data_IF_713935472290
#
_entry.id   IF_713935472290
#
_cell.length_a   1.000
_cell.length_b   1.000
_cell.length_c   1.000
_cell.angle_alpha   90.00
_cell.angle_beta   90.00
_cell.angle_gamma   90.00
#
_symmetry.space_group_name_H-M   'P 1'
#
loop_
_entity.id
_entity.type
_entity.pdbx_description
1 polymer ?
#
# COMPACT_ATOMS: atom_id res chain seq x y z
N UNK A 1 7.21 7.95 0.64
CA UNK A 1 7.09 6.64 0.43
C UNK A 1 6.10 6.23 -0.04
N UNK A 2 6.01 4.78 -0.62
CA UNK A 2 5.42 3.87 -1.81
C UNK A 2 4.47 2.90 -1.41
N UNK A 3 3.36 2.68 -0.45
CA UNK A 3 3.06 1.57 0.08
C UNK A 3 1.93 0.83 -0.72
N UNK A 4 1.75 -0.74 -1.35
CA UNK A 4 1.21 -0.96 -1.54
C UNK A 4 0.70 -2.18 -1.01
N UNK A 5 -0.81 -2.00 -1.22
CA UNK A 5 -1.84 -3.73 -0.60
C UNK A 5 -1.95 -4.31 -1.31
N UNK A 6 -1.59 -5.73 -0.76
CA UNK A 6 -1.47 -6.87 -1.53
C UNK A 6 -2.91 -7.65 -1.53
N UNK A 7 -3.59 -8.33 -2.64
CA UNK A 7 -4.73 -8.57 -2.37
C UNK A 7 -4.67 -9.82 -3.88
N UNK A 8 -5.46 -10.61 -3.50
CA UNK A 8 -5.36 -11.65 -4.50
C UNK A 8 -4.41 -12.56 -4.70
N UNK A 9 -4.40 -13.29 -5.56
CA UNK A 9 -3.26 -14.48 -6.10
C UNK A 9 -2.26 -14.06 -6.46
N UNK A 10 -1.17 -15.01 -6.65
CA UNK A 10 0.09 -14.84 -6.91
C UNK A 10 0.78 -13.88 -8.29
N UNK A 11 -0.07 -13.86 -9.46
CA UNK A 11 -0.02 -12.94 -10.14
C UNK A 11 -0.33 -11.54 -10.24
N UNK A 12 -1.26 -11.17 -8.97
CA UNK A 12 -1.58 -10.05 -8.81
C UNK A 12 -0.53 -9.26 -7.51
N UNK A 13 -0.18 -10.17 -6.86
CA UNK A 13 1.14 -9.82 -5.99
C UNK A 13 2.30 -9.44 -6.63
N UNK A 14 2.80 -10.42 -7.50
CA UNK A 14 3.93 -9.56 -8.80
C UNK A 14 3.48 -8.09 -9.69
N UNK A 15 2.63 -8.36 -9.60
CA UNK A 15 2.07 -6.90 -10.91
C UNK A 15 1.87 -5.46 -9.59
N UNK A 16 1.41 -6.20 -8.08
CA UNK A 16 1.18 -5.17 -7.35
C UNK A 16 2.66 -4.65 -6.32
N UNK A 17 3.28 -5.69 -6.45
CA UNK A 17 5.07 -4.83 -6.18
C UNK A 17 5.56 -4.40 -7.36
N UNK A 18 5.43 -4.93 -8.73
CA UNK A 18 6.55 -4.53 -9.64
C UNK A 18 6.26 -2.76 -9.80
N UNK A 19 4.41 -2.69 -9.80
CA UNK A 19 4.15 -1.53 -9.92
C UNK A 19 4.64 -0.15 -8.41
N UNK A 20 4.48 -0.75 -7.45
CA UNK A 20 4.89 -0.07 -6.87
C UNK A 20 6.21 0.43 -6.54
N UNK A 21 7.32 -0.77 -6.80
CA UNK A 21 8.81 -0.41 -7.01
C UNK A 21 9.36 0.08 -7.98
N UNK A 22 9.02 0.09 -9.58
CA UNK A 22 8.84 1.26 -10.64
C UNK A 22 8.56 2.25 -9.92
N UNK A 23 7.29 2.54 -9.30
CA UNK A 23 6.92 4.40 -8.99
C UNK A 23 7.77 4.79 -7.49
N UNK A 24 8.15 3.85 -6.21
CA UNK A 24 9.15 4.48 -5.61
C UNK A 24 10.83 4.64 -5.90
N UNK A 25 11.08 3.95 -7.36
CA UNK A 25 12.36 4.24 -7.79
C UNK A 25 12.05 5.11 -8.59
N UNK A 26 11.08 5.62 -9.24
CA UNK A 26 10.79 7.25 -10.04
C UNK A 26 11.25 7.98 -9.33
N UNK A 27 10.00 7.95 -7.51
CA UNK A 27 10.12 9.09 -6.77
C UNK A 27 11.36 9.52 -6.11
N UNK A 28 12.36 8.04 -6.03
CA UNK A 28 13.05 7.97 -5.20
C UNK A 28 13.09 7.71 -4.08
N UNK A 29 12.09 7.07 -3.45
CA UNK A 29 11.95 7.01 -2.60
C UNK A 29 11.37 5.52 -1.81
N UNK A 30 11.27 5.31 0.11
CA UNK A 30 11.14 4.18 0.16
C UNK A 30 9.85 3.37 -0.33
N UNK A 31 9.92 2.47 -0.85
CA UNK A 31 8.81 1.08 -1.07
C UNK A 31 8.47 0.16 0.20
N UNK A 32 6.92 0.04 0.72
CA UNK A 32 7.14 -1.42 1.87
C UNK A 32 5.38 -1.97 0.92
N UNK A 33 5.52 -3.12 1.95
CA UNK A 33 4.14 -4.25 1.52
C UNK A 33 3.10 -4.04 2.81
N UNK A 34 1.70 -4.06 2.51
CA UNK A 34 0.71 -3.99 3.57
C UNK A 34 -0.14 -5.53 3.08
N UNK A 35 0.21 -6.24 4.09
CA UNK A 35 -0.17 -7.38 4.23
C UNK A 35 -1.71 -7.45 4.78
N UNK A 36 -2.36 -6.83 5.39
CA UNK A 36 -3.53 -6.56 6.17
C UNK A 36 -4.81 -7.10 5.32
N UNK A 37 -4.75 -6.98 3.99
CA UNK A 37 -6.06 -8.30 3.38
C UNK A 37 -5.41 -9.36 3.53
N UNK A 38 -4.04 -10.21 2.95
CA UNK A 38 -4.14 -11.57 3.07
C UNK A 38 -4.45 -11.61 4.35
N UNK A 39 -3.78 -11.00 5.44
CA UNK A 39 -3.81 -11.43 6.94
C UNK A 39 -5.17 -11.15 7.55
N UNK A 40 -5.98 -11.05 7.51
CA UNK A 40 -7.56 -10.30 7.79
C UNK A 40 -8.83 -11.32 7.01
N UNK A 41 -7.98 -11.76 5.58
CA UNK A 41 -8.83 -13.02 4.88
C UNK A 41 -8.33 -14.28 4.50
N UNK A 42 -7.39 -14.71 5.99
CA UNK A 42 -6.51 -15.96 6.10
C UNK A 42 -7.51 -17.13 5.42
N UNK A 43 -8.90 -17.08 5.88
CA UNK A 43 -9.38 -18.32 5.89
C UNK A 43 -10.65 -18.36 5.18
N UNK A 44 -10.23 -19.56 4.11
CA UNK A 44 -11.35 -19.45 3.13
C UNK A 44 -13.06 -19.91 3.32
N UNK A 45 -13.68 -19.36 2.79
CA UNK A 45 -15.43 -19.23 2.63
C UNK A 45 -15.70 -20.09 1.50
N UNK A 46 -16.76 -20.53 1.35
CA UNK A 46 -17.74 -21.13 0.29
C UNK A 46 -17.86 -19.67 -0.87
N UNK A 47 -17.61 -18.73 -0.56
CA UNK A 47 -17.76 -17.54 -1.78
C UNK A 47 -16.05 -16.83 -1.45
N UNK A 48 -15.16 -17.35 -1.19
CA UNK A 48 -13.86 -16.98 -1.39
C UNK A 48 -13.16 -17.35 -0.79
N UNK A 49 -11.78 -17.81 -1.95
CA UNK A 49 -10.40 -18.24 -1.42
C UNK A 49 -9.50 -17.44 -0.65
N UNK A 50 -8.73 -17.70 0.47
CA UNK A 50 -8.23 -17.24 0.92
C UNK A 50 -6.50 -17.33 0.54
N UNK A 51 -5.96 -16.38 0.08
CA UNK A 51 -4.48 -16.71 -0.21
C UNK A 51 -3.07 -16.08 0.48
N UNK A 52 -2.36 -16.72 0.58
CA UNK A 52 -1.18 -16.57 1.50
C UNK A 52 -0.17 -14.99 0.61
N UNK A 53 0.92 -14.81 1.64
CA UNK A 53 1.87 -14.23 1.04
C UNK A 53 2.55 -14.90 0.38
N UNK A 54 3.13 -15.29 -1.18
CA UNK A 54 3.92 -15.58 -1.75
C UNK A 54 4.94 -15.00 -2.41
N UNK A 55 5.46 -13.98 -2.11
CA UNK A 55 6.27 -13.64 -3.24
C UNK A 55 8.21 -13.89 -2.30
N UNK A 56 8.61 -14.82 -1.31
CA UNK A 56 9.23 -15.01 -0.70
C UNK A 56 9.83 -16.05 -1.68
N UNK A 57 9.75 -16.39 -2.54
CA UNK A 57 10.34 -17.24 -3.60
C UNK A 57 11.11 -16.77 -4.57
N UNK A 58 11.25 -15.28 -4.54
CA UNK A 58 12.40 -14.50 -4.90
C UNK A 58 13.48 -14.02 -4.10
N UNK A 59 13.67 -14.42 -2.92
CA UNK A 59 14.16 -14.49 -1.93
C UNK A 59 14.95 -12.64 -2.15
N UNK A 60 13.86 -11.84 -2.17
CA UNK A 60 14.09 -10.44 -1.78
C UNK A 60 13.49 -10.24 -0.54
N UNK A 61 14.36 -9.40 0.49
CA UNK A 61 13.89 -9.09 1.66
C UNK A 61 12.67 -7.65 1.66
N UNK A 62 11.33 -7.78 1.34
CA UNK A 62 10.98 -6.76 1.23
C UNK A 62 10.45 -6.31 2.67
N UNK A 63 10.45 -4.79 2.90
CA UNK A 63 9.47 -3.97 3.97
C UNK A 63 8.51 -4.24 4.17
N UNK A 64 7.69 -4.33 5.23
CA UNK A 64 6.52 -4.38 5.50
C UNK A 64 6.21 -2.87 5.98
N UNK A 65 4.85 -2.52 5.68
CA UNK A 65 4.28 -1.55 6.63
C UNK A 65 4.09 -1.69 7.76
N UNK A 66 4.11 -0.92 9.12
CA UNK A 66 2.94 -1.03 10.20
C UNK A 66 1.62 -0.59 10.60
N UNK A 67 0.82 -0.61 11.36
CA UNK A 67 -0.39 0.12 11.59
C UNK A 67 -0.32 1.81 11.14
N UNK A 68 0.75 2.17 12.40
CA UNK A 68 0.97 3.63 12.30
C UNK A 68 1.21 4.58 10.81
N UNK A 69 1.86 3.61 10.49
CA UNK A 69 2.29 4.25 8.42
C UNK A 69 1.21 3.94 8.47
N UNK A 70 -0.10 2.85 7.71
CA UNK A 70 -1.31 2.76 7.51
C UNK A 70 -2.21 4.07 7.79
N UNK A 71 -2.28 3.95 9.19
CA UNK A 71 -2.95 5.09 9.79
C UNK A 71 -2.73 6.24 9.50
N UNK A 72 -1.74 6.48 8.85
CA UNK A 72 -1.03 7.94 8.54
C UNK A 72 -1.88 8.00 6.78
N UNK A 73 -1.77 7.21 6.11
CA UNK A 73 -2.87 7.39 4.98
C UNK A 73 -4.60 7.14 5.14
N UNK A 74 -5.17 6.71 6.38
CA UNK A 74 -6.30 6.42 6.66
C UNK A 74 -6.61 6.73 8.16
N UNK A 75 -6.64 7.85 8.08
CA UNK A 75 -6.76 8.32 9.98
C UNK A 75 -7.88 7.97 10.27
N UNK A 76 -7.54 7.19 11.69
CA UNK A 76 -8.90 6.72 12.56
C UNK A 76 -8.43 7.17 13.31
N UNK A 77 -9.74 8.12 14.11
CA UNK A 77 -10.11 9.09 15.23
C UNK A 77 -9.91 8.67 16.12
N UNK A 78 -8.60 7.97 17.41
CA UNK A 78 -8.83 7.94 18.96
C UNK A 78 -8.34 9.03 19.91
N UNK A 79 -7.50 9.78 19.27
CA UNK A 79 -6.73 10.32 20.36
C UNK A 79 -6.80 12.03 19.94
N UNK A 80 -6.66 12.94 20.03
CA UNK A 80 -6.80 14.10 20.40
C UNK A 80 -5.28 14.86 19.90
N UNK A 81 -4.05 14.80 20.55
CA UNK A 81 -2.76 14.88 20.44
C UNK A 81 -2.57 14.12 19.27
N UNK A 82 -2.68 13.40 18.78
CA UNK A 82 -2.59 12.52 17.39
C UNK A 82 -2.98 12.93 16.04
N UNK A 83 -4.03 13.62 16.94
CA UNK A 83 -4.48 14.59 15.16
C UNK A 83 -3.87 15.69 14.95
N UNK A 84 -3.35 16.45 16.04
CA UNK A 84 -2.76 17.62 15.67
C UNK A 84 -1.25 17.42 14.71
N UNK A 85 -0.78 16.50 15.72
CA UNK A 85 0.91 16.33 14.90
C UNK A 85 0.43 15.57 13.31
N UNK A 86 -0.42 15.06 13.17
CA UNK A 86 -0.43 14.20 12.06
C UNK A 86 -1.44 15.26 10.48
N UNK A 87 -2.18 16.12 11.59
CA UNK A 87 -2.49 17.38 10.05
C UNK A 87 -1.26 18.31 9.47
N UNK A 88 -0.79 18.48 10.82
CA UNK A 88 0.77 19.33 9.97
C UNK A 88 1.54 18.27 8.98
N UNK A 89 1.86 16.76 9.43
CA UNK A 89 2.71 15.93 8.34
C UNK A 89 2.27 16.23 7.57
N UNK A 90 0.85 15.48 7.21
CA UNK A 90 -0.79 15.67 5.97
C UNK A 90 -0.38 16.57 5.03
N UNK A 91 0.05 18.12 5.80
CA UNK A 91 -0.12 19.20 4.87
C UNK A 91 1.35 19.46 4.27
N UNK A 92 2.38 18.48 4.94
CA UNK A 92 3.74 18.56 4.00
C UNK A 92 3.62 17.66 3.28
N UNK A 93 3.19 16.48 3.59
CA UNK A 93 3.72 15.16 2.78
C UNK A 93 2.79 15.34 1.45
N UNK A 94 1.27 15.47 1.61
CA UNK A 94 0.22 15.23 0.88
C UNK A 94 -0.02 13.78 0.46
N UNK A 95 -0.37 13.35 1.22
CA UNK A 95 -0.38 11.72 1.07
C UNK A 95 -1.50 11.24 0.06
N UNK A 96 -1.38 10.25 -0.85
CA UNK A 96 -2.63 10.35 -1.71
C UNK A 96 -2.77 8.63 -1.60
N UNK A 97 -4.34 8.44 -1.26
CA UNK A 97 -4.49 6.70 -2.04
C UNK A 97 -4.94 7.02 -3.74
N UNK A 98 -4.13 5.78 -3.91
CA UNK A 98 -4.61 5.65 -5.11
C UNK A 98 -5.85 4.33 -5.08
N UNK A 99 -6.67 3.82 -5.78
CA UNK A 99 -7.64 3.21 -5.90
C UNK A 99 -7.58 2.92 -7.25
N UNK A 100 -7.75 2.22 -8.05
CA UNK A 100 -7.75 1.68 -9.49
C UNK A 100 -8.03 2.63 -10.84
N UNK A 101 -7.33 3.05 -11.37
CA UNK A 101 -7.02 3.81 -12.24
C UNK A 101 -7.46 3.25 -13.88
N UNK A 102 -8.68 3.42 -14.04
CA UNK A 102 -8.94 3.19 -15.17
C UNK A 102 -8.32 3.52 -16.24
N UNK A 103 -7.20 4.10 -16.26
CA UNK A 103 -6.11 4.71 -17.62
C UNK A 103 -5.14 4.92 -16.87
N UNK A 104 -3.99 3.63 -17.17
CA UNK A 104 -2.62 3.92 -17.12
C UNK A 104 -1.57 5.39 -17.65
N UNK A 105 -2.27 6.28 -18.48
CA UNK A 105 -1.40 6.83 -18.52
C UNK A 105 -2.09 8.26 -17.51
N UNK A 106 -2.81 8.21 -16.70
CA UNK A 106 -2.51 9.18 -15.40
C UNK A 106 -2.37 9.18 -14.32
N UNK A 107 -1.42 7.26 -14.24
CA UNK A 107 -0.95 6.77 -13.28
C UNK A 107 -0.28 7.97 -12.59
N UNK A 108 1.08 8.24 -13.33
CA UNK A 108 2.27 8.61 -12.96
C UNK A 108 1.87 10.41 -12.35
N UNK A 109 0.43 11.05 -13.16
CA UNK A 109 -0.03 11.95 -12.90
C UNK A 109 -0.61 12.13 -11.64
N UNK A 110 -1.34 11.22 -11.31
CA UNK A 110 -1.97 11.36 -10.10
C UNK A 110 -1.33 10.57 -9.02
N UNK A 111 0.13 9.77 -8.89
CA UNK A 111 0.82 9.42 -7.80
C UNK A 111 1.82 10.67 -7.48
N UNK A 112 2.31 10.49 -6.28
CA UNK A 112 3.63 11.33 -5.76
C UNK A 112 4.23 10.47 -5.15
N UNK A 113 5.53 10.97 -4.52
CA UNK A 113 6.51 10.42 -3.66
C UNK A 113 5.57 10.07 -2.25
N UNK A 114 4.75 10.28 -2.21
CA UNK A 114 4.10 10.05 -0.79
C UNK A 114 2.85 9.33 -0.96
N UNK A 115 2.70 7.96 -1.54
CA UNK A 115 1.08 7.16 -2.40
C UNK A 115 1.16 5.83 -1.60
N UNK A 116 -0.32 5.56 -1.24
CA UNK A 116 -1.02 4.41 -1.18
C UNK A 116 -1.39 3.68 -2.33
N UNK A 117 -0.89 2.23 -2.51
CA UNK A 117 -1.82 2.15 -4.09
C UNK A 117 -2.72 0.89 -2.85
N UNK A 118 -4.29 0.99 -3.19
CA UNK A 118 -4.80 0.16 -2.31
C UNK A 118 -5.33 -0.69 -3.91
N UNK A 119 -4.32 -2.32 -3.51
CA UNK A 119 -4.64 -3.35 -4.20
C UNK A 119 -4.43 -3.16 -5.94
N UNK A 120 -3.27 -1.90 -6.35
CA UNK A 120 -2.98 -2.09 -7.37
C UNK A 120 -2.05 -2.84 -8.04
#
# INVERSE_FOLDING_TARGET
>A
MIITKLQGGHGNQMFQVATAFVLAKHYNTKFKLDLSFLQKNNVSTEIFTSRKYELDVFNYKFEFTNENEIDFFFPKYKNVIKRIARKSKRALLKPQIIRDIGNPDDFVKKTSKCTYLYGY
#
